data_IF_683640141830
#
_entry.id   IF_683640141830
#
_cell.length_a   1.000
_cell.length_b   1.000
_cell.length_c   1.000
_cell.angle_alpha   90.00
_cell.angle_beta   90.00
_cell.angle_gamma   90.00
#
_symmetry.space_group_name_H-M   'P 1'
#
loop_
_entity.id
_entity.type
_entity.pdbx_description
1 polymer ?
#
# COMPACT_ATOMS: atom_id res chain seq x y z
N UNK A 1 8.27 15.27 -16.67
CA UNK A 1 9.42 14.72 -16.01
C UNK A 1 8.93 13.47 -15.79
N UNK A 2 9.88 12.22 -15.89
CA UNK A 2 9.54 11.23 -15.93
C UNK A 2 9.23 10.65 -14.49
N UNK A 3 8.17 10.48 -14.04
CA UNK A 3 7.75 10.11 -12.60
C UNK A 3 8.23 8.72 -12.54
N UNK A 4 9.33 8.33 -11.76
CA UNK A 4 9.29 6.60 -11.42
C UNK A 4 8.19 6.26 -10.69
N UNK A 5 6.96 6.42 -10.08
CA UNK A 5 5.99 6.15 -10.08
C UNK A 5 5.23 7.28 -10.25
N UNK A 6 3.73 7.54 -10.23
CA UNK A 6 3.09 8.15 -9.98
C UNK A 6 1.83 8.10 -9.53
N UNK A 7 1.66 8.61 -7.94
CA UNK A 7 0.50 7.81 -7.02
C UNK A 7 -0.82 8.71 -7.71
N UNK A 8 -1.03 9.33 -8.40
CA UNK A 8 -2.46 9.84 -9.15
C UNK A 8 -2.78 8.98 -9.96
N UNK A 9 -1.28 8.99 -10.64
CA UNK A 9 -2.51 7.56 -11.84
C UNK A 9 -2.43 6.31 -11.23
N UNK A 10 -1.98 5.73 -10.46
CA UNK A 10 -2.14 4.79 -9.56
C UNK A 10 -3.93 5.02 -9.03
N UNK A 11 -3.72 5.61 -8.47
CA UNK A 11 -5.17 6.39 -7.63
C UNK A 11 -6.25 6.66 -8.32
N UNK A 12 -5.96 6.84 -9.37
CA UNK A 12 -7.11 7.44 -10.54
C UNK A 12 -7.92 6.05 -11.16
N UNK A 13 -7.18 4.93 -11.38
CA UNK A 13 -7.45 3.36 -11.59
C UNK A 13 -8.31 2.68 -10.42
N UNK A 14 -8.48 3.33 -9.49
CA UNK A 14 -9.11 2.85 -7.80
C UNK A 14 -10.04 3.04 -7.72
N UNK A 15 -11.47 2.24 -7.49
CA UNK A 15 -12.49 2.39 -6.65
C UNK A 15 -12.90 3.28 -5.17
N UNK A 16 -12.86 4.24 -4.74
CA UNK A 16 -12.82 4.90 -3.77
C UNK A 16 -14.28 4.68 -3.13
N UNK A 17 -14.94 4.77 -1.78
CA UNK A 17 -16.33 4.70 -1.66
C UNK A 17 -15.97 5.43 -0.16
N UNK A 18 -16.86 6.19 -0.04
CA UNK A 18 -17.33 7.45 1.08
C UNK A 18 -17.52 6.26 2.21
N UNK A 19 -16.75 6.43 3.56
CA UNK A 19 -16.93 5.06 4.26
C UNK A 19 -16.10 4.38 4.47
N UNK A 20 -15.06 4.02 3.88
CA UNK A 20 -14.00 2.81 3.57
C UNK A 20 -12.78 3.12 4.37
N UNK A 21 -12.53 2.26 4.62
CA UNK A 21 -11.57 2.41 5.52
C UNK A 21 -9.76 1.70 4.70
N UNK A 22 -9.23 2.53 4.98
CA UNK A 22 -7.89 1.97 4.00
C UNK A 22 -6.37 2.10 4.49
N UNK A 23 -6.23 0.77 4.37
CA UNK A 23 -4.27 0.73 4.59
C UNK A 23 -3.38 0.95 3.73
N UNK A 24 -2.00 1.71 4.05
CA UNK A 24 -1.08 2.50 3.54
C UNK A 24 -0.03 1.29 3.53
N UNK A 25 0.19 0.34 3.51
CA UNK A 25 1.89 -0.48 4.20
C UNK A 25 3.04 -0.22 3.44
N UNK A 26 4.02 0.20 4.48
CA UNK A 26 5.25 1.03 4.19
C UNK A 26 5.03 2.03 3.95
N UNK A 27 4.42 3.22 4.21
CA UNK A 27 3.74 4.42 4.01
C UNK A 27 4.97 5.47 3.53
N UNK A 28 5.94 5.27 4.37
CA UNK A 28 6.88 6.01 4.32
C UNK A 28 6.79 7.52 4.72
N UNK A 29 6.84 8.18 3.73
CA UNK A 29 6.80 9.71 4.18
C UNK A 29 4.71 10.31 3.66
N UNK A 30 4.79 9.27 2.99
CA UNK A 30 3.01 8.88 2.42
C UNK A 30 2.80 9.62 1.54
N UNK A 31 3.07 9.36 0.43
CA UNK A 31 2.76 9.70 -0.96
C UNK A 31 1.41 9.41 -1.50
N UNK A 32 1.29 7.97 -1.47
CA UNK A 32 -0.03 7.46 -1.28
C UNK A 32 -1.43 7.63 -0.32
N UNK A 33 -0.30 7.69 1.14
CA UNK A 33 -1.67 8.59 1.72
C UNK A 33 -2.29 9.41 1.88
N UNK A 34 -1.03 10.41 1.58
CA UNK A 34 -1.86 11.74 1.45
C UNK A 34 -2.57 12.11 0.21
N UNK A 35 -2.37 11.61 -0.94
CA UNK A 35 -2.78 11.63 -2.30
C UNK A 35 -4.08 10.91 -1.88
N UNK A 36 -4.63 10.01 -1.40
CA UNK A 36 -5.70 9.25 -0.86
C UNK A 36 -6.45 9.80 -0.36
N UNK A 37 -6.06 10.69 0.93
CA UNK A 37 -6.65 11.85 2.21
C UNK A 37 -7.30 13.20 1.24
N UNK A 38 -6.24 13.31 0.08
CA UNK A 38 -6.66 14.50 -0.54
C UNK A 38 -7.99 14.13 -1.93
N UNK A 39 -7.87 13.04 -2.11
CA UNK A 39 -9.00 12.31 -3.06
C UNK A 39 -10.06 11.64 -2.29
N UNK A 40 -10.04 11.52 -1.31
CA UNK A 40 -11.27 11.21 0.10
C UNK A 40 -11.27 12.42 1.04
N UNK A 41 -10.69 13.64 0.67
CA UNK A 41 -11.18 15.39 1.81
C UNK A 41 -12.77 15.04 1.80
N UNK A 42 -13.64 15.19 1.10
CA UNK A 42 -15.00 15.35 1.18
C UNK A 42 -15.76 14.36 1.37
N UNK A 43 -15.00 12.59 2.12
CA UNK A 43 -15.99 11.81 2.47
C UNK A 43 -15.94 11.72 4.18
N UNK A 44 -16.86 11.24 4.64
CA UNK A 44 -16.88 11.47 6.02
C UNK A 44 -17.00 9.91 6.33
N UNK A 45 -16.56 9.61 7.75
CA UNK A 45 -16.03 8.03 8.30
C UNK A 45 -15.18 7.64 7.73
N UNK A 46 -14.55 7.88 6.60
CA UNK A 46 -13.38 7.25 6.29
C UNK A 46 -12.04 7.03 7.04
N UNK A 47 -11.16 6.14 7.05
CA UNK A 47 -10.00 6.40 7.57
C UNK A 47 -9.09 5.72 6.54
N UNK A 48 -7.92 6.14 6.80
CA UNK A 48 -7.00 5.95 6.40
C UNK A 48 -5.47 5.32 7.33
N UNK A 49 -5.25 4.16 7.60
CA UNK A 49 -3.78 3.97 8.25
C UNK A 49 -3.08 3.63 7.65
N UNK A 50 -1.92 5.20 7.92
CA UNK A 50 -0.49 4.45 7.38
C UNK A 50 0.28 4.10 8.46
N UNK A 51 1.19 2.70 7.77
CA UNK A 51 1.49 1.84 8.73
C UNK A 51 2.89 2.22 7.92
N UNK A 52 3.90 2.05 8.87
CA UNK A 52 5.45 1.70 8.80
C UNK A 52 6.53 1.55 10.14
N UNK A 53 7.58 0.59 9.69
CA UNK A 53 8.59 0.64 10.42
C UNK A 53 9.43 1.88 11.39
N UNK A 54 9.29 3.10 10.05
CA UNK A 54 10.49 4.00 10.10
C UNK A 54 9.32 4.69 11.13
N UNK A 55 9.89 5.56 12.58
CA UNK A 55 9.18 6.49 13.02
C UNK A 55 9.61 7.49 12.93
N UNK A 56 10.15 8.01 12.11
CA UNK A 56 10.97 9.55 11.37
C UNK A 56 10.16 9.97 10.73
N UNK A 57 9.68 8.56 9.46
CA UNK A 57 8.81 9.16 8.27
C UNK A 57 7.23 9.18 8.49
N UNK A 58 6.99 8.57 9.67
CA UNK A 58 5.57 8.38 10.31
C UNK A 58 5.33 9.88 11.03
N UNK A 59 6.45 9.99 11.49
CA UNK A 59 6.19 11.57 12.27
C UNK A 59 5.91 12.88 11.01
N UNK A 60 6.96 12.71 9.86
CA UNK A 60 6.69 13.11 8.68
C UNK A 60 5.51 13.36 8.17
N UNK A 61 5.66 12.42 8.17
CA UNK A 61 4.03 11.94 7.82
C UNK A 61 2.67 12.47 8.49
N UNK A 62 3.03 12.88 9.68
CA UNK A 62 1.66 13.13 10.45
C UNK A 62 1.48 14.58 10.35
N UNK A 63 2.75 14.92 10.51
CA UNK A 63 3.25 16.66 10.16
C UNK A 63 2.55 17.09 9.31
N UNK A 64 2.49 16.85 8.00
CA UNK A 64 2.16 17.15 6.75
C UNK A 64 0.67 16.64 6.69
N UNK A 65 -0.12 15.69 6.91
CA UNK A 65 -1.38 15.41 6.77
C UNK A 65 -1.91 16.24 8.14
N UNK A 66 -1.51 16.68 9.04
CA UNK A 66 -2.05 17.93 9.92
C UNK A 66 -2.06 19.18 9.39
N UNK A 67 -0.60 19.40 8.22
CA UNK A 67 -0.79 20.82 8.03
C UNK A 67 -1.71 20.85 6.52
N UNK A 68 -2.52 20.04 6.25
CA UNK A 68 -3.35 19.70 4.95
C UNK A 68 -4.57 19.76 5.70
N UNK A 69 -4.68 19.55 6.91
CA UNK A 69 -5.93 19.05 7.46
C UNK A 69 -7.17 17.77 7.97
N UNK A 70 -6.20 16.54 6.97
CA UNK A 70 -6.47 15.47 6.56
C UNK A 70 -6.87 14.79 8.13
N UNK A 71 -7.86 15.03 8.67
CA UNK A 71 -8.02 14.27 9.92
C UNK A 71 -8.50 12.98 9.85
N UNK A 72 -8.80 12.44 8.61
CA UNK A 72 -8.84 10.54 8.50
C UNK A 72 -7.87 9.91 8.08
N UNK A 73 -6.69 10.93 8.40
CA UNK A 73 -5.19 10.09 8.49
C UNK A 73 -4.70 9.43 9.53
N UNK A 74 -4.44 8.11 9.99
CA UNK A 74 -4.30 7.92 11.52
C UNK A 74 -2.76 7.17 11.46
N UNK A 75 -2.05 7.46 11.83
CA UNK A 75 -0.23 7.12 12.13
C UNK A 75 -0.54 5.70 13.14
N UNK A 76 0.28 4.59 12.14
CA UNK A 76 0.26 3.48 12.99
C UNK A 76 1.80 2.59 12.77
N UNK A 77 2.74 3.13 13.97
CA UNK A 77 3.79 2.50 13.70
C UNK A 77 3.85 0.92 13.94
N UNK A 78 4.50 0.23 13.13
CA UNK A 78 4.00 -1.41 12.94
C UNK A 78 5.15 -2.04 12.28
N UNK A 79 5.64 -3.36 12.40
CA UNK A 79 6.30 -4.56 12.00
C UNK A 79 5.58 -4.94 10.87
N UNK A 80 5.51 -4.76 9.76
CA UNK A 80 4.57 -5.68 8.82
C UNK A 80 5.29 -7.22 8.51
N UNK A 81 6.11 -7.69 8.80
CA UNK A 81 6.71 -8.54 8.61
C UNK A 81 6.47 -9.56 10.01
N UNK A 82 6.09 -9.15 11.23
CA UNK A 82 5.56 -9.47 12.18
C UNK A 82 4.27 -10.28 12.45
N UNK A 83 3.91 -11.21 12.62
CA UNK A 83 2.22 -11.59 12.95
C UNK A 83 1.58 -10.47 13.44
N UNK A 84 0.62 -9.94 13.13
CA UNK A 84 -0.35 -8.98 13.68
C UNK A 84 0.15 -7.58 14.28
N UNK A 85 1.39 -7.27 13.54
CA UNK A 85 2.39 -6.25 13.75
C UNK A 85 1.85 -5.24 12.92
N UNK A 86 0.59 -5.00 12.31
CA UNK A 86 0.17 -3.43 11.69
C UNK A 86 -0.39 -3.01 13.19
N UNK A 87 -0.74 -3.77 14.08
CA UNK A 87 -2.00 -3.34 14.99
C UNK A 87 -3.54 -3.44 14.41
N UNK A 88 -3.25 -3.32 13.26
CA UNK A 88 -4.92 -3.41 12.80
C UNK A 88 -5.89 -4.62 13.11
N UNK A 89 -6.85 -4.18 13.23
CA UNK A 89 -7.82 -5.70 13.52
C UNK A 89 -8.00 -6.56 12.28
N UNK A 90 -8.50 -7.68 12.77
CA UNK A 90 -9.02 -8.71 11.65
C UNK A 90 -9.48 -8.51 10.33
N UNK A 91 -9.99 -8.31 9.42
CA UNK A 91 -11.18 -8.09 8.69
C UNK A 91 -11.92 -6.95 8.84
N UNK A 92 -11.06 -5.50 9.14
CA UNK A 92 -11.53 -4.16 9.44
C UNK A 92 -10.75 -3.32 8.35
N UNK A 93 -10.40 -3.52 7.25
CA UNK A 93 -10.11 -2.70 6.16
C UNK A 93 -10.74 -3.21 4.90
N UNK A 94 -11.36 -1.80 4.21
CA UNK A 94 -11.81 -2.25 2.32
C UNK A 94 -10.71 -2.30 1.18
N UNK A 95 -9.67 -1.58 1.78
CA UNK A 95 -8.14 -1.33 0.89
C UNK A 95 -7.19 -1.64 1.83
N UNK A 96 -6.11 -2.84 0.95
CA UNK A 96 -4.66 -2.27 1.44
C UNK A 96 -3.91 -2.25 0.04
N UNK A 97 -2.55 -1.04 0.38
CA UNK A 97 -2.15 -1.19 -0.20
C UNK A 97 -0.64 -1.53 0.67
N UNK A 98 0.23 -1.98 -1.17
CA UNK A 98 1.27 -2.40 -0.60
C UNK A 98 2.30 -1.82 -1.99
N UNK A 99 2.86 -0.52 -1.93
CA UNK A 99 3.81 -0.03 -2.97
C UNK A 99 5.19 0.42 -2.66
N UNK A 100 5.97 -0.35 -3.46
CA UNK A 100 7.19 0.25 -3.07
C UNK A 100 7.33 -0.53 -1.81
N UNK A 101 7.22 -1.77 -1.37
CA UNK A 101 7.85 -2.21 -0.15
C UNK A 101 8.27 -3.33 -0.22
N UNK A 102 7.62 -4.36 -1.38
CA UNK A 102 7.75 -5.74 -1.23
C UNK A 102 9.52 -6.10 -1.67
N UNK A 103 9.88 -5.08 -2.65
CA UNK A 103 11.67 -4.87 -2.30
C UNK A 103 12.34 -5.09 -1.10
N UNK A 104 12.00 -4.13 -0.04
CA UNK A 104 12.56 -3.13 1.26
C UNK A 104 12.49 -4.73 2.56
N UNK A 105 11.27 -5.51 2.16
CA UNK A 105 11.25 -6.25 3.21
C UNK A 105 11.87 -7.76 3.00
N UNK A 106 12.72 -8.19 4.13
CA UNK A 106 12.80 -9.93 4.52
C UNK A 106 11.91 -10.79 4.18
N UNK A 107 10.89 -10.65 4.91
CA UNK A 107 9.68 -11.86 4.36
C UNK A 107 8.75 -11.05 4.02
N UNK A 108 8.29 -11.36 2.49
CA UNK A 108 7.28 -10.68 1.93
C UNK A 108 6.30 -11.40 2.27
N UNK A 109 6.08 -12.49 2.41
CA UNK A 109 4.83 -13.99 2.73
C UNK A 109 4.52 -12.92 3.87
N UNK A 110 5.02 -12.64 4.79
CA UNK A 110 4.82 -12.01 6.37
C UNK A 110 3.67 -10.86 6.24
N UNK A 111 4.72 -10.02 5.32
CA UNK A 111 3.64 -9.06 4.60
C UNK A 111 2.37 -9.11 4.13
N UNK A 112 2.43 -9.73 3.13
CA UNK A 112 1.27 -10.54 2.39
C UNK A 112 0.15 -10.85 2.95
N UNK A 113 0.55 -11.95 4.05
CA UNK A 113 -0.50 -12.57 5.03
C UNK A 113 -1.28 -11.19 6.12
N UNK A 114 -0.49 -10.17 6.30
CA UNK A 114 -0.86 -9.75 7.65
C UNK A 114 -1.81 -8.67 6.84
N UNK A 115 -1.23 -8.10 5.71
CA UNK A 115 -2.39 -7.15 4.14
C UNK A 115 -3.86 -8.29 4.28
N UNK A 116 -3.61 -9.66 4.23
CA UNK A 116 -4.79 -9.94 4.08
C UNK A 116 -5.74 -10.22 4.98
N UNK A 117 -4.98 -10.83 6.08
CA UNK A 117 -5.56 -10.65 7.70
C UNK A 117 -6.52 -9.17 7.96
N UNK A 118 -6.32 -8.25 7.46
CA UNK A 118 -6.78 -6.85 8.14
C UNK A 118 -7.75 -6.91 6.82
N UNK A 119 -7.49 -7.58 5.87
CA UNK A 119 -8.75 -7.12 4.68
C UNK A 119 -10.11 -7.73 5.18
N UNK A 120 -11.09 -6.97 4.70
CA UNK A 120 -12.12 -7.76 4.92
C UNK A 120 -12.51 -8.60 3.75
N UNK A 121 -13.62 -9.39 3.58
CA UNK A 121 -13.78 -10.96 2.98
C UNK A 121 -14.45 -9.60 1.74
N UNK A 122 -14.01 -9.90 0.39
CA UNK A 122 -14.65 -9.10 -0.91
C UNK A 122 -13.94 -8.14 -0.88
N UNK A 123 -12.81 -7.34 0.27
CA UNK A 123 -11.40 -6.37 -0.23
C UNK A 123 -11.03 -6.45 -0.91
N UNK A 124 -10.18 -5.33 -1.31
CA UNK A 124 -8.90 -5.41 -2.52
C UNK A 124 -7.31 -5.19 -2.36
N UNK A 125 -6.49 -5.77 -2.32
CA UNK A 125 -4.85 -5.35 -2.12
C UNK A 125 -4.80 -5.16 -3.35
N UNK A 126 -4.06 -4.01 -3.10
CA UNK A 126 -3.32 -3.04 -4.42
C UNK A 126 -1.89 -3.12 -3.75
N UNK A 127 -1.18 -3.81 -5.22
CA UNK A 127 0.40 -4.11 -4.89
C UNK A 127 0.75 -3.39 -6.40
N UNK A 128 1.88 -2.49 -5.97
CA UNK A 128 2.73 -1.69 -7.08
C UNK A 128 4.42 -2.05 -6.50
N UNK A 129 4.96 -2.49 -7.50
CA UNK A 129 6.62 -2.39 -7.24
C UNK A 129 7.30 -2.33 -8.96
N UNK A 130 8.58 -2.21 -8.19
CA UNK A 130 9.34 -2.30 -9.40
C UNK A 130 9.50 -3.47 -10.11
N UNK A 131 9.44 -3.23 -11.47
CA UNK A 131 9.61 -4.26 -12.41
C UNK A 131 11.10 -4.68 -13.10
N UNK A 132 11.77 -4.06 -12.61
CA UNK A 132 13.58 -3.59 -13.34
C UNK A 132 14.03 -2.55 -12.22
N UNK A 133 15.47 -2.81 -12.41
CA UNK A 133 16.60 -2.27 -11.35
C UNK A 133 17.21 -0.39 -12.44
N UNK A 134 16.71 0.30 -12.70
CA UNK A 134 16.81 1.43 -13.85
C UNK A 134 17.95 1.89 -13.44
N UNK A 135 19.48 1.84 -13.64
CA UNK A 135 20.79 2.83 -13.55
C UNK A 135 20.91 3.29 -12.11
N UNK A 136 20.75 2.30 -11.27
CA UNK A 136 20.99 2.92 -9.80
C UNK A 136 20.10 3.69 -9.21
N UNK A 137 19.05 3.74 -9.78
CA UNK A 137 17.64 4.02 -9.43
C UNK A 137 16.53 3.21 -9.42
N UNK A 138 16.51 2.85 -7.82
CA UNK A 138 15.46 1.93 -7.82
C UNK A 138 15.72 0.83 -6.49
N UNK A 139 15.50 -0.29 -6.31
CA UNK A 139 15.98 -1.59 -6.16
C UNK A 139 16.92 -2.16 -6.75
N UNK A 140 18.47 -2.83 -5.91
CA UNK A 140 19.39 -3.80 -6.82
C UNK A 140 18.55 -4.99 -7.83
N UNK A 141 18.84 -5.10 -8.71
CA UNK A 141 18.30 -6.47 -9.16
C UNK A 141 18.19 -7.52 -8.10
N UNK A 142 18.64 -7.88 -7.32
CA UNK A 142 18.74 -9.23 -6.61
C UNK A 142 17.48 -9.11 -5.38
N UNK A 143 16.77 -7.66 -5.32
CA UNK A 143 16.19 -7.16 -4.63
C UNK A 143 14.73 -7.24 -4.98
N UNK A 144 14.69 -6.98 -6.53
CA UNK A 144 13.45 -7.44 -6.87
C UNK A 144 12.40 -8.42 -7.25
N UNK A 145 11.08 -7.84 -6.98
CA UNK A 145 10.20 -8.94 -6.75
C UNK A 145 9.53 -8.90 -7.93
N UNK A 146 9.58 -9.55 -8.82
CA UNK A 146 8.67 -10.37 -10.03
C UNK A 146 7.28 -10.18 -10.11
N UNK A 147 6.24 -9.75 -10.91
CA UNK A 147 4.97 -9.35 -10.87
C UNK A 147 4.22 -10.63 -10.51
N UNK A 148 4.88 -11.96 -11.30
CA UNK A 148 4.62 -13.16 -11.33
C UNK A 148 4.58 -13.58 -9.39
N UNK A 149 6.14 -13.42 -8.85
CA UNK A 149 6.02 -13.91 -7.65
C UNK A 149 5.16 -13.19 -6.93
N UNK A 150 4.81 -11.90 -6.90
CA UNK A 150 3.60 -11.09 -6.12
C UNK A 150 2.30 -11.68 -6.39
N UNK A 151 1.93 -11.46 -7.31
CA UNK A 151 0.60 -12.38 -7.55
C UNK A 151 0.55 -13.48 -6.90
N UNK A 152 1.59 -14.61 -6.94
CA UNK A 152 1.85 -15.76 -6.06
C UNK A 152 2.03 -15.88 -4.70
N UNK A 153 2.57 -14.43 -4.18
CA UNK A 153 2.52 -14.68 -2.51
C UNK A 153 0.81 -13.98 -2.52
N UNK A 154 0.04 -13.53 -2.85
CA UNK A 154 -1.15 -12.46 -3.12
C UNK A 154 -2.38 -13.65 -2.45
N UNK A 155 -1.97 -14.89 -3.68
CA UNK A 155 -2.39 -15.88 -4.29
C UNK A 155 -2.81 -16.88 -2.93
N UNK A 156 -1.63 -17.12 -2.09
CA UNK A 156 -0.78 -17.82 -1.17
C UNK A 156 -1.64 -17.45 0.01
N UNK A 157 -1.53 -16.04 0.17
CA UNK A 157 -2.35 -14.99 1.32
C UNK A 157 -3.49 -15.54 1.40
N UNK A 158 -4.25 -15.38 0.29
CA UNK A 158 -5.86 -15.44 -0.07
C UNK A 158 -6.62 -14.62 -0.92
N UNK A 159 -6.07 -13.86 -1.49
CA UNK A 159 -6.13 -12.95 -2.43
C UNK A 159 -6.13 -13.65 -3.78
N UNK A 160 -7.01 -13.43 -4.97
CA UNK A 160 -7.16 -13.90 -6.00
C UNK A 160 -7.05 -12.27 -6.77
N UNK A 161 -5.74 -12.30 -7.80
CA UNK A 161 -5.51 -11.42 -9.18
C UNK A 161 -7.08 -10.92 -9.87
N UNK A 162 -7.48 -9.77 -9.98
CA UNK A 162 -8.46 -9.18 -10.32
C UNK A 162 -8.08 -8.63 -11.87
N UNK A 163 -7.12 -8.01 -12.41
CA UNK A 163 -6.76 -6.72 -13.39
C UNK A 163 -5.64 -6.19 -12.76
N UNK A 164 -4.47 -5.84 -13.69
CA UNK A 164 -3.41 -4.97 -13.37
C UNK A 164 -3.56 -3.51 -13.52
N UNK A 165 -2.81 -2.55 -13.10
CA UNK A 165 -2.85 -1.34 -13.15
C UNK A 165 -1.58 -0.70 -14.16
N UNK A 166 -1.77 0.55 -14.64
CA UNK A 166 -0.74 1.18 -15.10
C UNK A 166 -0.25 2.06 -14.21
N UNK A 167 1.15 1.36 -13.64
CA UNK A 167 2.37 1.71 -12.49
C UNK A 167 3.45 2.75 -13.17
N UNK A 168 3.22 2.97 -14.12
CA UNK A 168 4.65 3.32 -14.91
C UNK A 168 5.51 1.94 -15.80
N UNK A 169 6.69 3.27 -16.49
CA UNK A 169 7.26 2.24 -17.41
C UNK A 169 8.35 1.16 -16.53
N UNK A 170 8.59 1.63 -15.09
CA UNK A 170 9.25 0.51 -14.33
C UNK A 170 9.18 -0.14 -13.64
N UNK A 171 7.58 0.42 -13.28
CA UNK A 171 6.90 -0.54 -12.30
C UNK A 171 5.59 -1.51 -12.83
N UNK A 172 5.22 -2.73 -11.94
CA UNK A 172 4.36 -3.20 -12.37
C UNK A 172 2.76 -2.69 -10.89
N UNK A 173 1.81 -2.99 -11.81
CA UNK A 173 0.32 -2.91 -10.86
C UNK A 173 -0.59 -3.38 -10.69
N UNK A 174 -1.23 -4.21 -9.78
CA UNK A 174 -2.05 -4.81 -9.89
C UNK A 174 -3.04 -4.99 -8.59
N UNK A 175 -4.31 -5.39 -9.20
CA UNK A 175 -5.35 -5.19 -7.95
C UNK A 175 -5.64 -6.61 -8.02
N UNK A 176 -6.19 -7.37 -6.62
CA UNK A 176 -6.29 -8.41 -6.05
C UNK A 176 -7.50 -8.46 -5.02
N UNK A 177 -8.52 -9.14 -5.47
CA UNK A 177 -9.61 -9.75 -4.34
C UNK A 177 -9.33 -10.67 -3.47
N UNK A 178 -9.56 -10.70 -1.80
CA UNK A 178 -9.84 -11.20 -0.69
C UNK A 178 -11.02 -12.10 -0.90
N UNK A 179 -10.36 -13.55 -0.84
CA UNK A 179 -12.09 -14.68 -1.17
C UNK A 179 -12.50 -14.83 0.30
#
# INVERSE_FOLDING_TARGET
MNTFSDPQKVIDQLEFIPGQHIADFGAGSGAYTLAIAERMKSATHTKIFAVDIQKDLLARLEAEATHRNYSSVHIVWGDLETPKGSRLKDDSVDMVLVVNTLFQVDDQKSLMNEATRVLKSGAVLVVVDWSESFGNIGPQTKDIVSEMTARTLATEAGCMFEHALEAGEHHYGFVARKK
#
